data_IF_482502299368
#
_entry.id   IF_482502299368
#
_cell.length_a   1.000
_cell.length_b   1.000
_cell.length_c   1.000
_cell.angle_alpha   90.00
_cell.angle_beta   90.00
_cell.angle_gamma   90.00
#
_symmetry.space_group_name_H-M   'P 1'
#
loop_
_entity.id
_entity.type
_entity.pdbx_description
1 polymer ?
#
# COMPACT_ATOMS: atom_id res chain seq x y z
N UNK A 1 15.32 12.54 3.07
CA UNK A 1 14.96 11.32 3.27
C UNK A 1 14.00 10.49 2.34
N UNK A 2 14.78 9.31 2.54
CA UNK A 2 14.05 8.36 1.08
C UNK A 2 12.91 7.90 1.45
N UNK A 3 11.67 8.24 1.33
CA UNK A 3 10.20 7.82 1.96
C UNK A 3 10.27 6.53 0.80
N UNK A 4 10.85 6.03 0.33
CA UNK A 4 10.58 5.36 -1.16
C UNK A 4 11.27 4.29 -0.92
N UNK A 5 12.60 4.21 0.05
CA UNK A 5 13.61 3.14 -0.05
C UNK A 5 12.90 2.71 1.43
N UNK A 6 12.48 3.30 2.34
CA UNK A 6 11.56 2.56 3.81
C UNK A 6 10.27 1.92 3.36
N UNK A 7 9.47 2.75 2.42
CA UNK A 7 8.39 1.75 1.87
C UNK A 7 8.86 -0.07 1.23
N UNK A 8 10.07 0.45 0.37
CA UNK A 8 10.43 -1.15 -0.28
C UNK A 8 11.12 -1.84 0.50
N UNK A 9 11.75 -0.97 1.60
CA UNK A 9 12.41 -2.01 3.16
C UNK A 9 10.84 -2.58 3.52
N UNK A 10 10.05 -1.94 3.73
CA UNK A 10 9.02 -2.34 5.17
C UNK A 10 8.00 -3.25 3.86
N UNK A 11 7.53 -2.90 2.87
CA UNK A 11 7.47 -4.27 1.86
C UNK A 11 7.85 -5.59 1.57
N UNK A 12 9.34 -5.44 1.40
CA UNK A 12 10.69 -6.56 1.80
C UNK A 12 10.18 -7.39 3.22
N UNK A 13 10.04 -6.70 4.31
CA UNK A 13 9.40 -7.31 5.57
C UNK A 13 8.11 -8.43 5.67
N UNK A 14 7.42 -7.48 5.00
CA UNK A 14 6.21 -8.04 4.90
C UNK A 14 6.02 -9.46 4.09
N UNK A 15 6.66 -8.79 3.11
CA UNK A 15 7.20 -10.47 2.04
C UNK A 15 7.43 -11.52 2.25
N UNK A 16 8.90 -11.35 3.33
CA UNK A 16 9.24 -12.27 4.18
C UNK A 16 8.56 -12.93 5.28
N UNK A 17 7.95 -12.29 5.62
CA UNK A 17 6.64 -12.72 6.86
C UNK A 17 5.61 -13.61 6.21
N UNK A 18 5.02 -13.31 5.47
CA UNK A 18 4.04 -14.08 4.32
C UNK A 18 5.12 -15.22 3.71
N UNK A 19 6.32 -15.13 3.18
CA UNK A 19 6.28 -16.68 2.48
C UNK A 19 6.85 -17.28 3.85
N UNK A 20 6.85 -16.84 4.74
CA UNK A 20 7.29 -17.87 5.75
C UNK A 20 5.57 -18.57 6.81
N UNK A 21 4.71 -17.82 6.61
CA UNK A 21 3.79 -17.89 6.72
C UNK A 21 2.99 -18.57 5.90
N UNK A 22 3.44 -19.33 4.26
CA UNK A 22 2.85 -19.63 3.58
C UNK A 22 4.27 -21.29 3.57
N UNK A 23 4.94 -21.01 4.22
CA UNK A 23 5.54 -22.15 4.52
C UNK A 23 5.43 -23.40 5.65
N UNK A 24 4.68 -22.47 6.64
CA UNK A 24 3.92 -23.14 7.40
C UNK A 24 2.40 -23.46 7.22
N UNK A 25 1.60 -22.93 6.14
CA UNK A 25 0.37 -23.45 6.08
C UNK A 25 0.95 -24.60 5.00
N UNK A 26 1.84 -24.96 4.30
CA UNK A 26 1.76 -25.85 3.26
C UNK A 26 1.98 -26.89 4.15
N UNK A 27 3.14 -26.81 5.20
CA UNK A 27 3.39 -28.21 6.31
C UNK A 27 2.25 -28.21 7.21
N UNK A 28 1.39 -27.27 7.42
CA UNK A 28 0.19 -28.29 8.15
C UNK A 28 -1.21 -28.83 6.79
N UNK A 29 -1.00 -28.49 5.58
CA UNK A 29 -1.77 -28.89 4.83
C UNK A 29 -1.26 -30.21 4.45
N UNK A 30 -0.13 -30.45 4.28
CA UNK A 30 0.64 -31.83 3.77
C UNK A 30 0.54 -32.74 5.13
N UNK A 31 0.66 -32.65 6.49
CA UNK A 31 0.67 -33.20 7.34
C UNK A 31 -1.15 -33.46 7.92
N UNK A 32 -1.83 -32.66 7.37
CA UNK A 32 -3.20 -32.66 7.82
C UNK A 32 -3.70 -34.34 7.56
N UNK A 33 -4.83 -35.06 7.78
CA UNK A 33 -5.57 -36.26 7.44
C UNK A 33 -5.97 -35.92 6.30
N UNK A 34 -6.13 -36.53 5.25
CA UNK A 34 -7.25 -36.91 3.68
C UNK A 34 -8.37 -37.28 4.13
N UNK A 35 -9.36 -36.90 3.26
CA UNK A 35 -10.94 -37.21 3.61
C UNK A 35 -10.91 -38.41 3.63
N UNK A 36 -10.03 -39.35 3.05
CA UNK A 36 -10.40 -40.84 3.64
C UNK A 36 -9.25 -41.29 4.45
N UNK A 37 -8.73 -40.42 5.89
CA UNK A 37 -8.47 -40.96 7.07
C UNK A 37 -9.49 -40.57 8.10
N UNK A 38 -10.03 -39.05 7.93
CA UNK A 38 -11.05 -38.29 8.72
C UNK A 38 -11.96 -38.03 8.20
N UNK A 39 -13.30 -38.12 8.15
CA UNK A 39 -14.45 -37.83 7.21
C UNK A 39 -15.41 -36.47 7.66
N UNK A 40 -14.96 -35.83 8.74
CA UNK A 40 -14.95 -34.46 9.75
C UNK A 40 -13.69 -33.59 9.52
N UNK A 41 -12.67 -34.10 9.65
CA UNK A 41 -11.29 -33.02 9.18
C UNK A 41 -11.30 -31.97 8.17
N UNK A 42 -11.33 -30.64 8.08
CA UNK A 42 -11.30 -29.96 6.79
C UNK A 42 -10.30 -28.84 7.40
N UNK A 43 -9.42 -29.82 7.64
CA UNK A 43 -7.84 -29.01 8.44
C UNK A 43 -7.20 -28.83 6.58
N UNK A 44 -6.97 -29.55 5.94
CA UNK A 44 -6.56 -29.79 4.92
C UNK A 44 -7.03 -28.57 3.62
N UNK A 45 -8.21 -28.72 3.32
CA UNK A 45 -9.35 -27.73 2.79
C UNK A 45 -9.06 -25.96 3.16
N UNK A 46 -9.20 -26.36 4.52
CA UNK A 46 -9.10 -24.65 5.12
C UNK A 46 -7.45 -24.31 4.64
N UNK A 47 -6.46 -25.06 4.98
CA UNK A 47 -5.00 -24.46 4.56
C UNK A 47 -4.51 -24.78 3.49
N UNK A 48 -5.19 -25.17 2.76
CA UNK A 48 -5.17 -24.97 1.13
C UNK A 48 -5.45 -23.61 0.56
N UNK A 49 -7.26 -23.10 0.87
CA UNK A 49 -7.45 -21.83 0.88
C UNK A 49 -6.63 -20.80 1.55
N UNK A 50 -5.75 -20.85 2.51
CA UNK A 50 -5.11 -20.43 2.66
C UNK A 50 -3.95 -20.22 2.55
N UNK A 51 -2.92 -21.07 2.04
CA UNK A 51 -2.00 -21.04 1.25
C UNK A 51 -2.15 -20.16 0.07
N UNK A 52 -3.11 -20.42 -0.95
CA UNK A 52 -4.18 -19.42 -1.97
C UNK A 52 -3.43 -18.22 -2.03
N UNK A 53 -4.64 -17.63 -0.54
CA UNK A 53 -4.91 -16.40 -0.34
C UNK A 53 -3.16 -15.62 0.04
N UNK A 54 -2.37 -16.28 0.80
CA UNK A 54 -1.14 -16.07 0.92
C UNK A 54 0.01 -15.90 -0.30
N UNK A 55 -0.49 -16.94 -1.27
CA UNK A 55 0.56 -16.69 -2.30
C UNK A 55 -0.50 -15.37 -2.91
N UNK A 56 -1.45 -15.02 -2.80
CA UNK A 56 -1.95 -14.25 -3.68
C UNK A 56 -1.27 -12.78 -3.15
N UNK A 57 -1.42 -12.65 -1.94
CA UNK A 57 -0.75 -11.23 -0.97
C UNK A 57 0.54 -11.37 -1.51
N UNK A 58 1.65 -12.00 -1.53
CA UNK A 58 2.74 -12.21 -1.96
C UNK A 58 3.09 -11.71 -3.50
N UNK A 59 1.83 -12.08 -4.54
CA UNK A 59 2.04 -11.36 -5.79
C UNK A 59 1.80 -9.97 -5.83
N UNK A 60 0.99 -9.81 -4.94
CA UNK A 60 0.24 -8.11 -4.87
C UNK A 60 1.30 -7.25 -4.41
N UNK A 61 2.41 -8.05 -3.39
CA UNK A 61 3.78 -7.31 -2.89
C UNK A 61 4.53 -7.25 -3.93
N UNK A 62 4.69 -8.40 -4.80
CA UNK A 62 5.82 -7.96 -6.23
C UNK A 62 5.42 -7.00 -6.69
N UNK A 63 4.18 -7.12 -7.36
CA UNK A 63 3.61 -5.90 -8.15
C UNK A 63 3.67 -4.67 -7.66
N UNK A 64 3.51 -4.49 -6.23
CA UNK A 64 3.92 -3.02 -5.81
C UNK A 64 5.26 -2.76 -5.76
N UNK A 65 6.35 -3.41 -5.21
CA UNK A 65 7.40 -3.66 -5.55
C UNK A 65 8.11 -3.25 -7.41
N UNK A 66 7.99 -3.69 -7.77
CA UNK A 66 7.91 -3.62 -9.27
C UNK A 66 7.17 -2.31 -9.81
N UNK A 67 6.55 -1.64 -9.55
CA UNK A 67 6.19 -0.28 -9.34
C UNK A 67 7.08 0.58 -8.74
N UNK A 68 7.23 0.44 -8.03
CA UNK A 68 8.14 1.44 -7.23
C UNK A 68 9.51 1.32 -7.75
N UNK A 69 10.21 0.10 -8.50
CA UNK A 69 11.41 0.35 -8.96
C UNK A 69 10.97 1.16 -10.42
N UNK A 70 9.90 1.44 -10.87
CA UNK A 70 9.76 2.37 -11.96
C UNK A 70 9.65 3.66 -11.37
N UNK A 71 9.58 4.01 -10.27
CA UNK A 71 9.26 5.29 -9.66
C UNK A 71 10.04 6.39 -10.48
N UNK A 72 9.56 7.75 -11.55
CA UNK A 72 10.25 8.91 -11.67
C UNK A 72 10.63 9.33 -10.56
N UNK A 73 11.75 10.54 -10.77
CA UNK A 73 12.52 11.13 -9.50
C UNK A 73 11.27 12.06 -9.21
N UNK A 74 10.90 12.18 -7.78
CA UNK A 74 9.62 13.10 -7.45
C UNK A 74 9.87 14.31 -7.77
N UNK A 75 9.37 15.10 -8.34
CA UNK A 75 9.34 16.15 -9.43
C UNK A 75 8.15 17.46 -8.30
N UNK A 76 8.89 18.35 -7.73
CA UNK A 76 8.21 19.62 -7.13
C UNK A 76 8.56 20.90 -7.53
N UNK A 77 7.83 21.25 -9.25
CA UNK A 77 7.70 22.17 -9.68
C UNK A 77 6.57 21.76 -10.82
N UNK A 78 5.34 22.16 -10.58
CA UNK A 78 4.36 22.67 -11.49
C UNK A 78 3.06 22.06 -10.60
N UNK A 79 2.16 21.69 -11.92
CA UNK A 79 0.86 20.83 -11.51
C UNK A 79 1.66 19.48 -10.38
N UNK A 80 0.99 18.84 -9.84
CA UNK A 80 0.65 17.71 -8.99
C UNK A 80 0.21 16.27 -9.87
N UNK A 81 0.73 15.76 -9.69
CA UNK A 81 1.33 14.16 -10.64
C UNK A 81 1.20 13.30 -9.38
N UNK A 82 1.22 11.62 -10.00
CA UNK A 82 1.83 10.47 -9.32
C UNK A 82 2.81 10.96 -8.89
N UNK A 83 3.62 10.57 -8.07
CA UNK A 83 4.78 10.74 -7.52
C UNK A 83 5.01 12.14 -6.96
N UNK A 84 4.15 13.24 -7.07
CA UNK A 84 4.32 14.22 -6.43
C UNK A 84 4.18 14.49 -5.39
N UNK A 85 5.06 15.25 -4.37
CA UNK A 85 4.95 15.48 -2.37
C UNK A 85 4.39 16.61 -2.70
N UNK A 86 3.05 16.99 -1.91
CA UNK A 86 1.95 18.02 -1.40
C UNK A 86 1.94 18.00 0.20
N UNK A 87 2.13 19.33 0.45
CA UNK A 87 1.96 20.13 1.86
C UNK A 87 0.71 20.39 1.87
N UNK A 88 -0.19 19.87 2.30
CA UNK A 88 -1.27 20.79 3.00
C UNK A 88 -1.47 21.63 4.13
N UNK A 89 -1.64 22.56 3.91
CA UNK A 89 -1.25 23.49 5.08
C UNK A 89 -2.95 24.34 5.66
N UNK A 90 -3.39 23.62 6.78
CA UNK A 90 -4.93 24.71 7.15
C UNK A 90 -4.37 24.99 8.81
N UNK A 91 -4.63 26.56 8.93
CA UNK A 91 -4.42 26.97 10.34
C UNK A 91 -3.93 26.03 11.40
N UNK A 92 -4.81 25.44 11.52
CA UNK A 92 -4.78 24.24 13.06
C UNK A 92 -3.81 22.47 13.00
N UNK A 93 -3.55 22.64 11.13
CA UNK A 93 -2.51 21.72 10.83
C UNK A 93 -1.84 21.35 9.62
N UNK A 94 -0.69 20.48 9.26
CA UNK A 94 0.13 20.09 8.16
C UNK A 94 0.27 19.08 7.98
N UNK A 95 -0.27 18.91 6.96
CA UNK A 95 -0.59 17.11 6.26
C UNK A 95 0.57 17.27 5.44
N UNK A 96 1.25 16.39 5.40
CA UNK A 96 2.05 16.06 4.11
C UNK A 96 2.08 14.58 3.47
N UNK A 97 1.65 14.70 2.33
CA UNK A 97 1.67 13.77 1.58
C UNK A 97 1.97 13.19 0.36
N UNK A 98 1.90 12.22 -0.20
CA UNK A 98 2.24 11.69 -1.64
C UNK A 98 1.83 10.98 -2.47
N UNK A 99 1.66 11.49 -3.22
CA UNK A 99 0.33 11.11 -4.58
C UNK A 99 0.69 9.85 -4.92
N UNK A 100 0.01 8.62 -4.84
CA UNK A 100 0.69 7.65 -5.71
C UNK A 100 -0.22 7.07 -6.18
N UNK A 101 -0.04 5.57 -7.09
CA UNK A 101 -1.00 4.94 -7.90
C UNK A 101 -1.72 4.21 -7.19
N UNK A 102 -2.97 3.38 -7.50
CA UNK A 102 -3.98 2.78 -6.79
C UNK A 102 -3.25 2.27 -5.59
N UNK A 103 -2.35 1.06 -6.26
CA UNK A 103 -2.15 -0.11 -5.38
C UNK A 103 -1.23 0.64 -3.82
N UNK A 104 -0.80 1.36 -3.78
CA UNK A 104 -0.09 2.07 -2.82
C UNK A 104 0.08 2.93 -2.00
N UNK A 105 -1.71 3.41 -2.20
CA UNK A 105 -2.37 4.56 -1.32
C UNK A 105 -2.66 3.84 -0.01
N UNK A 106 -3.15 4.76 1.20
CA UNK A 106 -3.74 4.20 2.36
C UNK A 106 -2.43 4.10 3.14
N UNK A 107 -1.19 4.04 3.32
CA UNK A 107 0.37 4.05 3.94
C UNK A 107 0.68 5.02 4.53
N UNK A 108 1.14 5.24 6.11
CA UNK A 108 1.41 5.96 6.67
C UNK A 108 2.64 5.75 6.79
N UNK A 109 4.09 6.66 6.44
CA UNK A 109 5.59 6.63 6.64
C UNK A 109 5.65 7.40 7.14
N UNK A 110 5.56 7.84 8.33
CA UNK A 110 6.14 8.31 9.37
C UNK A 110 5.04 9.44 9.68
N UNK A 111 5.41 10.88 9.15
CA UNK A 111 4.20 11.81 8.83
C UNK A 111 3.47 12.03 7.58
N UNK A 112 4.12 10.94 6.43
CA UNK A 112 3.81 11.46 5.28
C UNK A 112 2.83 10.18 4.99
N UNK A 113 1.66 10.76 4.57
CA UNK A 113 0.97 9.80 3.95
C UNK A 113 0.89 9.60 2.31
N UNK A 114 1.08 8.38 1.89
CA UNK A 114 0.42 8.09 0.95
C UNK A 114 -0.67 8.22 0.08
N UNK A 115 -1.08 9.33 -0.86
CA UNK A 115 -2.62 8.45 -1.27
C UNK A 115 -2.74 8.16 -2.72
N UNK A 116 -3.49 7.75 -2.53
CA UNK A 116 -3.99 7.13 -4.19
C UNK A 116 -4.53 7.82 -5.22
N UNK A 117 -4.22 8.07 -6.29
CA UNK A 117 -4.86 9.10 -7.48
C UNK A 117 -6.22 8.78 -7.67
N UNK A 118 -6.64 7.34 -7.13
CA UNK A 118 -8.41 7.17 -7.45
C UNK A 118 -8.88 7.45 -5.92
N UNK A 119 -8.38 8.00 -4.55
CA UNK A 119 -8.85 8.32 -3.67
C UNK A 119 -9.64 9.68 -3.79
N UNK A 120 -10.73 9.97 -3.01
CA UNK A 120 -11.15 11.23 -3.27
C UNK A 120 -10.44 12.23 -3.09
N UNK A 121 -9.65 12.20 -2.43
CA UNK A 121 -8.42 12.97 -1.83
C UNK A 121 -7.39 13.23 -2.67
N UNK A 122 -6.94 12.04 -3.38
CA UNK A 122 -5.93 12.16 -4.32
C UNK A 122 -6.33 12.63 -5.81
N UNK A 123 -7.66 12.17 -6.39
CA UNK A 123 -8.43 12.78 -7.57
C UNK A 123 -8.63 14.46 -7.36
N UNK A 124 -9.02 15.23 -6.43
CA UNK A 124 -8.57 16.54 -6.13
C UNK A 124 -7.89 17.00 -6.04
N UNK A 125 -6.58 16.31 -5.83
CA UNK A 125 -5.28 17.25 -5.91
C UNK A 125 -4.39 16.77 -7.37
N UNK A 126 -5.24 16.00 -7.97
CA UNK A 126 -4.36 15.33 -9.39
C UNK A 126 -4.50 16.96 -10.10
N UNK A 127 -3.62 17.14 -11.04
CA UNK A 127 -3.76 18.26 -11.88
C UNK A 127 -3.24 20.01 -11.12
N UNK A 128 -3.79 19.99 -9.76
CA UNK A 128 -3.47 21.43 -8.74
C UNK A 128 -2.46 21.76 -8.80
N UNK A 129 -2.16 23.40 -8.84
CA UNK A 129 -0.75 24.37 -8.75
C UNK A 129 -0.94 23.97 -7.20
N UNK A 130 0.81 24.19 -6.88
CA UNK A 130 0.78 25.15 -5.34
C UNK A 130 -0.24 26.75 -5.48
N UNK A 131 -0.67 26.68 -4.19
CA UNK A 131 -1.04 27.73 -3.93
C UNK A 131 -2.91 27.55 -3.97
N UNK A 132 -3.74 26.39 -4.43
CA UNK A 132 -4.67 26.54 -5.01
C UNK A 132 -5.34 25.84 -3.63
N UNK A 133 -6.74 26.02 -3.01
CA UNK A 133 -7.74 26.05 -2.16
C UNK A 133 -8.52 25.03 -2.44
N UNK A 134 -8.33 23.36 -1.38
CA UNK A 134 -9.39 22.12 -1.49
C UNK A 134 -10.21 22.44 -0.23
N UNK A 135 -11.21 21.46 -0.19
CA UNK A 135 -11.75 21.39 0.82
C UNK A 135 -12.28 20.40 1.17
N UNK A 136 -11.72 20.07 2.07
CA UNK A 136 -11.72 18.16 2.37
C UNK A 136 -12.25 18.06 3.92
N UNK A 137 -13.02 17.44 4.22
CA UNK A 137 -13.73 16.80 5.56
C UNK A 137 -14.07 18.19 6.34
N UNK A 138 -14.93 19.11 5.64
CA UNK A 138 -15.29 20.39 5.92
C UNK A 138 -14.41 21.22 6.30
N UNK A 139 -13.09 20.99 6.20
CA UNK A 139 -11.72 21.88 6.31
C UNK A 139 -11.19 22.17 5.04
N UNK A 140 -10.74 23.81 5.33
CA UNK A 140 -9.52 24.17 3.87
C UNK A 140 -8.60 24.04 4.52
N UNK A 141 -7.66 23.98 3.45
CA UNK A 141 -6.21 23.31 2.90
C UNK A 141 -5.95 24.22 1.65
N UNK A 142 -4.39 25.06 1.90
CA UNK A 142 -3.86 25.17 1.28
C UNK A 142 -2.67 24.41 0.33
N UNK A 143 -2.87 24.22 -0.21
CA UNK A 143 -1.40 23.37 -1.71
C UNK A 143 -0.45 24.04 -1.16
N UNK A 144 0.84 24.07 -0.47
CA UNK A 144 1.98 24.00 -0.11
C UNK A 144 3.11 23.78 -1.09
#
# INVERSE_FOLDING_TARGET
MDIIGELIASLRQEKTLLERNVSRAKFTRDHAPSAMESHSDTTRSEFEKLVFALESQIREIDNRLKLLASVPQISDTGKIRIWSQVTLKNPSSVLKLILTPTDLGGRKIRDTLLVSENSQLGATLLGKSPGDKLTFNNQVYVIS
#
